data_IF_218123869587
#
_entry.id   IF_218123869587
#
_cell.length_a   1.000
_cell.length_b   1.000
_cell.length_c   1.000
_cell.angle_alpha   90.00
_cell.angle_beta   90.00
_cell.angle_gamma   90.00
#
_symmetry.space_group_name_H-M   'P 1'
#
loop_
_entity.id
_entity.type
_entity.pdbx_description
1 polymer ?
#
# COMPACT_ATOMS: atom_id res chain seq x y z
N UNK A 1 -17.70 6.96 -23.90
CA UNK A 1 -17.55 6.71 -22.04
C UNK A 1 -18.59 6.11 -21.84
N UNK A 2 -19.26 5.92 -20.68
CA UNK A 2 -20.88 5.42 -19.87
C UNK A 2 -21.08 7.17 -19.47
N UNK A 3 -22.22 7.45 -19.79
CA UNK A 3 -22.53 9.18 -19.97
C UNK A 3 -23.02 9.11 -18.77
N UNK A 4 -23.13 8.32 -17.23
CA UNK A 4 -23.48 8.31 -16.18
C UNK A 4 -22.30 8.05 -15.25
N UNK A 5 -21.35 7.80 -15.66
CA UNK A 5 -19.74 7.00 -14.85
C UNK A 5 -18.72 7.81 -14.97
N UNK A 6 -18.21 8.66 -13.76
CA UNK A 6 -16.97 9.35 -13.63
C UNK A 6 -15.92 8.46 -12.94
N UNK A 7 -15.48 8.44 -14.13
CA UNK A 7 -13.95 7.22 -13.95
C UNK A 7 -12.69 8.08 -13.23
N UNK A 8 -12.23 7.28 -12.48
CA UNK A 8 -11.18 8.30 -11.51
C UNK A 8 -9.94 8.15 -12.45
N UNK A 9 -9.12 9.33 -11.69
CA UNK A 9 -8.31 9.54 -12.51
C UNK A 9 -8.02 9.97 -14.00
N UNK A 10 -8.85 10.16 -14.60
CA UNK A 10 -9.76 10.20 -15.91
C UNK A 10 -9.85 11.87 -16.52
N UNK A 11 -9.43 12.02 -17.56
CA UNK A 11 -9.62 12.79 -18.37
C UNK A 11 -10.60 12.65 -19.49
N UNK A 12 -12.24 12.78 -18.94
CA UNK A 12 -13.21 11.73 -20.04
C UNK A 12 -13.04 12.69 -21.19
N UNK A 13 -12.69 13.86 -21.64
CA UNK A 13 -12.58 14.50 -22.80
C UNK A 13 -11.54 13.51 -23.96
N UNK A 14 -10.65 13.32 -23.26
CA UNK A 14 -9.19 12.64 -23.99
C UNK A 14 -8.98 11.16 -23.75
N UNK A 15 -9.46 10.72 -23.11
CA UNK A 15 -8.78 9.36 -22.73
C UNK A 15 -9.89 8.40 -24.04
N UNK A 16 -8.94 7.33 -23.90
CA UNK A 16 -9.58 5.88 -24.79
C UNK A 16 -11.20 5.55 -24.19
N UNK A 17 -12.20 4.81 -24.96
CA UNK A 17 -12.84 4.26 -24.45
C UNK A 17 -12.49 3.18 -23.28
N UNK A 18 -13.14 2.79 -22.02
CA UNK A 18 -12.57 1.94 -21.10
C UNK A 18 -12.90 0.89 -21.71
N UNK A 19 -12.24 -0.41 -21.67
CA UNK A 19 -12.20 -1.82 -22.03
C UNK A 19 -13.36 -2.09 -21.39
N UNK A 20 -14.45 -2.97 -21.89
CA UNK A 20 -15.09 -3.83 -20.61
C UNK A 20 -14.75 -5.49 -20.20
N UNK A 21 -14.69 -5.14 -19.04
CA UNK A 21 -14.11 -7.08 -18.83
C UNK A 21 -15.34 -7.35 -18.53
N UNK A 22 -15.66 -8.39 -18.84
CA UNK A 22 -16.90 -9.81 -19.23
C UNK A 22 -17.00 -10.78 -17.71
N UNK A 23 -15.75 -11.15 -17.73
CA UNK A 23 -15.78 -12.39 -16.12
C UNK A 23 -13.78 -12.53 -16.31
N UNK A 24 -13.11 -12.88 -15.16
CA UNK A 24 -11.96 -12.79 -14.58
C UNK A 24 -12.56 -14.59 -13.71
N UNK A 25 -10.66 -14.90 -13.82
CA UNK A 25 -10.38 -16.21 -13.10
C UNK A 25 -8.55 -16.41 -13.01
N UNK A 26 -8.10 -16.14 -12.11
CA UNK A 26 -6.84 -16.58 -11.90
C UNK A 26 -6.15 -14.90 -12.24
N UNK A 27 -5.11 -15.12 -12.90
CA UNK A 27 -4.63 -13.88 -13.42
C UNK A 27 -5.06 -13.49 -14.39
N UNK A 28 -6.22 -14.15 -14.78
CA UNK A 28 -6.76 -13.93 -16.38
C UNK A 28 -8.03 -12.82 -16.15
N UNK A 29 -8.06 -11.72 -17.65
CA UNK A 29 -9.05 -11.20 -17.44
C UNK A 29 -9.91 -11.66 -18.88
N UNK A 30 -11.23 -11.73 -18.91
CA UNK A 30 -12.27 -11.71 -20.13
C UNK A 30 -12.58 -10.66 -20.69
N UNK A 31 -12.20 -9.99 -21.25
CA UNK A 31 -12.92 -8.68 -22.31
C UNK A 31 -14.26 -9.33 -23.28
N UNK A 32 -15.09 -8.03 -23.15
CA UNK A 32 -16.38 -8.68 -23.73
C UNK A 32 -16.31 -8.84 -25.86
N UNK A 33 -15.29 -7.89 -25.86
CA UNK A 33 -14.58 -8.54 -27.29
C UNK A 33 -14.04 -9.98 -27.81
N UNK A 34 -14.18 -10.70 -26.59
CA UNK A 34 -13.29 -12.10 -26.26
C UNK A 34 -12.03 -12.32 -26.19
N UNK A 35 -11.40 -11.23 -26.72
CA UNK A 35 -9.92 -11.03 -25.98
C UNK A 35 -9.53 -10.95 -24.14
N UNK A 36 -8.74 -12.27 -23.56
CA UNK A 36 -7.64 -12.45 -22.83
C UNK A 36 -6.37 -11.81 -22.26
N UNK A 37 -6.75 -11.15 -21.14
CA UNK A 37 -5.44 -10.23 -20.91
C UNK A 37 -5.26 -10.67 -18.85
N UNK A 38 -3.68 -11.12 -18.93
CA UNK A 38 -3.20 -11.22 -17.22
C UNK A 38 -3.03 -9.73 -17.26
N UNK A 39 -3.47 -9.81 -15.25
CA UNK A 39 -3.34 -8.83 -14.68
C UNK A 39 -2.30 -9.00 -14.30
N UNK A 40 -1.17 -8.51 -14.67
CA UNK A 40 0.11 -8.04 -14.25
C UNK A 40 0.22 -7.20 -13.12
N UNK A 41 -0.92 -6.72 -12.46
CA UNK A 41 -0.61 -5.25 -11.44
C UNK A 41 -1.78 -6.06 -10.02
N UNK A 42 -2.28 -7.24 -10.24
CA UNK A 42 -3.19 -7.01 -9.42
C UNK A 42 -4.90 -6.46 -8.92
N UNK A 43 -5.11 -5.92 -10.52
CA UNK A 43 -5.82 -4.53 -10.92
C UNK A 43 -5.26 -3.59 -10.06
N UNK A 44 -5.32 -3.45 -9.38
CA UNK A 44 -4.78 -1.40 -8.12
C UNK A 44 -4.41 -2.05 -7.45
N UNK A 45 -3.34 -3.27 -7.32
CA UNK A 45 -2.53 -4.35 -5.71
C UNK A 45 -3.42 -4.50 -4.97
N UNK A 46 -4.67 -4.75 -5.60
CA UNK A 46 -5.72 -5.28 -4.49
C UNK A 46 -5.71 -6.80 -4.29
N UNK A 47 -5.77 -7.65 -5.81
CA UNK A 47 -5.88 -8.88 -5.85
C UNK A 47 -4.51 -9.86 -5.49
N UNK A 48 -4.58 -10.60 -4.41
CA UNK A 48 -3.90 -11.47 -3.81
C UNK A 48 -3.95 -13.25 -4.84
N UNK A 49 -5.26 -13.39 -4.57
CA UNK A 49 -4.70 -14.71 -5.02
C UNK A 49 -5.80 -15.35 -6.09
N UNK A 50 -5.51 -14.42 -7.28
CA UNK A 50 -6.28 -14.62 -8.15
C UNK A 50 -7.94 -14.09 -8.13
N UNK A 51 -7.89 -13.22 -9.41
CA UNK A 51 -9.54 -13.48 -9.77
C UNK A 51 -10.69 -14.26 -9.52
N UNK A 52 -11.91 -14.30 -8.72
CA UNK A 52 -12.69 -14.81 -8.48
C UNK A 52 -12.47 -16.11 -7.45
N UNK A 53 -11.80 -15.83 -6.75
CA UNK A 53 -11.11 -17.21 -5.93
C UNK A 53 -12.78 -17.76 -5.53
N UNK A 54 -12.78 -19.05 -5.52
CA UNK A 54 -13.88 -19.49 -4.94
C UNK A 54 -13.78 -19.83 -3.26
N UNK A 55 -13.31 -20.16 -2.68
CA UNK A 55 -13.27 -20.01 -0.94
C UNK A 55 -13.04 -18.80 -0.55
N UNK A 56 -13.13 -17.47 -1.18
CA UNK A 56 -13.41 -15.94 -0.74
C UNK A 56 -14.57 -15.67 -0.88
N UNK A 57 -15.10 -16.37 -1.88
CA UNK A 57 -16.47 -15.64 -2.59
C UNK A 57 -17.85 -17.04 -1.90
N UNK A 58 -17.27 -17.98 -1.21
CA UNK A 58 -17.99 -18.68 -0.54
C UNK A 58 -18.07 -18.16 0.92
N UNK A 59 -16.71 -17.77 1.87
CA UNK A 59 -16.76 -17.14 2.65
C UNK A 59 -17.41 -16.21 2.68
N UNK A 60 -17.44 -15.24 2.00
CA UNK A 60 -18.57 -13.79 2.13
C UNK A 60 -20.01 -14.42 1.91
N UNK A 61 -20.26 -15.02 1.16
CA UNK A 61 -21.68 -15.85 0.45
C UNK A 61 -22.31 -16.34 1.60
N UNK A 62 -21.86 -17.09 2.62
CA UNK A 62 -21.76 -17.60 3.96
C UNK A 62 -21.98 -16.75 4.90
N UNK A 63 -21.49 -15.66 5.09
CA UNK A 63 -21.47 -14.70 6.00
C UNK A 63 -22.05 -13.71 5.86
N UNK A 64 -22.92 -13.65 4.63
CA UNK A 64 -24.00 -12.66 4.24
C UNK A 64 -25.40 -13.58 4.42
N UNK A 65 -25.83 -15.02 4.59
CA UNK A 65 -26.79 -15.77 4.97
C UNK A 65 -26.75 -15.25 6.98
N UNK A 66 -25.85 -15.01 7.81
CA UNK A 66 -25.80 -15.15 8.34
C UNK A 66 -25.82 -13.66 9.40
N UNK A 67 -24.96 -12.99 9.01
CA UNK A 67 -24.96 -11.42 9.60
C UNK A 67 -24.45 -10.63 8.21
N UNK A 68 -24.74 -9.56 7.53
CA UNK A 68 -24.20 -8.84 6.97
C UNK A 68 -23.70 -7.14 7.46
N UNK A 69 -24.43 -6.63 8.43
CA UNK A 69 -24.20 -5.35 9.42
C UNK A 69 -24.47 -5.59 10.81
N UNK A 70 -23.97 -5.22 12.05
CA UNK A 70 -24.35 -4.47 12.83
C UNK A 70 -23.29 -3.35 13.25
N UNK A 71 -24.13 -2.36 14.09
CA UNK A 71 -23.77 -1.48 15.08
C UNK A 71 -22.86 -2.02 15.44
N UNK A 72 -20.99 -1.49 15.33
CA UNK A 72 -20.13 -1.92 16.11
C UNK A 72 -20.13 -1.03 17.19
N UNK A 73 -20.50 -0.15 17.75
CA UNK A 73 -20.37 0.78 19.00
C UNK A 73 -21.39 -0.25 20.03
N UNK A 74 -20.74 -0.63 20.58
CA UNK A 74 -21.30 -1.50 21.97
C UNK A 74 -21.81 -2.74 22.02
N UNK A 75 -21.56 -3.55 20.12
CA UNK A 75 -21.78 -4.81 19.43
C UNK A 75 -20.70 -5.43 19.12
N UNK A 76 -20.69 -6.80 19.08
CA UNK A 76 -19.23 -7.47 18.37
C UNK A 76 -19.40 -8.21 17.55
N UNK A 77 -18.44 -9.18 16.74
CA UNK A 77 -18.98 -10.67 16.13
C UNK A 77 -18.40 -11.49 15.90
N UNK A 78 -18.00 -12.43 16.13
CA UNK A 78 -16.91 -13.47 16.02
C UNK A 78 -16.11 -13.61 14.52
N UNK A 79 -16.48 -13.22 13.50
CA UNK A 79 -15.52 -12.81 12.36
C UNK A 79 -14.86 -11.29 12.94
N UNK A 80 -14.99 -10.34 13.09
CA UNK A 80 -14.26 -9.23 13.69
C UNK A 80 -13.25 -10.23 15.14
N UNK A 81 -13.75 -10.32 15.81
CA UNK A 81 -12.87 -10.87 17.22
C UNK A 81 -11.81 -11.69 16.36
N UNK A 82 -11.87 -12.87 15.71
CA UNK A 82 -10.99 -13.51 14.87
C UNK A 82 -9.95 -13.00 13.84
N UNK A 83 -10.54 -11.89 13.20
CA UNK A 83 -9.87 -11.53 12.38
C UNK A 83 -8.92 -10.77 13.23
N UNK A 84 -9.05 -9.94 14.18
CA UNK A 84 -8.04 -9.04 15.49
C UNK A 84 -7.28 -9.94 15.87
N UNK A 85 -7.74 -11.52 16.07
CA UNK A 85 -6.82 -12.12 16.79
C UNK A 85 -5.28 -12.51 15.85
N UNK A 86 -6.03 -12.95 14.98
CA UNK A 86 -5.10 -12.91 13.51
C UNK A 86 -4.01 -11.99 13.65
N UNK A 87 -4.59 -11.02 13.14
CA UNK A 87 -3.63 -10.38 12.59
C UNK A 87 -2.85 -9.55 13.96
N UNK A 88 -3.04 -9.85 14.83
CA UNK A 88 -2.13 -9.35 16.12
C UNK A 88 -1.35 -10.72 16.24
N UNK A 89 -1.41 -11.96 16.11
CA UNK A 89 -1.00 -12.59 16.17
C UNK A 89 0.09 -13.11 15.50
N UNK A 90 0.02 -12.06 14.02
CA UNK A 90 1.09 -12.56 12.70
C UNK A 90 2.00 -11.28 13.25
N UNK A 91 1.40 -10.29 13.70
CA UNK A 91 2.25 -8.99 13.97
C UNK A 91 3.32 -9.02 14.90
N UNK A 92 3.40 -9.71 15.72
CA UNK A 92 3.85 -9.54 16.91
C UNK A 92 4.94 -8.35 17.55
N UNK A 93 5.53 -8.89 18.84
CA UNK A 93 5.94 -7.82 19.28
C UNK A 93 4.49 -7.07 20.01
N UNK A 94 4.56 -5.43 20.04
CA UNK A 94 4.19 -4.55 20.61
C UNK A 94 2.80 -4.49 20.38
N UNK A 95 2.04 -4.89 18.99
CA UNK A 95 0.41 -4.76 18.46
C UNK A 95 -0.43 -5.33 19.40
N UNK A 96 -1.43 -4.90 19.46
CA UNK A 96 -2.56 -5.28 20.22
C UNK A 96 -3.91 -4.81 20.62
N UNK A 97 -4.26 -3.42 19.55
CA UNK A 97 -5.63 -3.45 19.16
C UNK A 97 -5.47 -2.68 18.11
N UNK A 98 -6.83 -3.28 17.29
CA UNK A 98 -7.24 -2.96 16.13
C UNK A 98 -8.47 -2.77 16.07
N UNK A 99 -8.40 -1.34 15.35
CA UNK A 99 -9.64 -0.13 15.09
C UNK A 99 -9.98 -0.61 12.95
N UNK A 100 -10.98 -0.81 12.97
CA UNK A 100 -11.73 -1.34 11.73
C UNK A 100 -12.31 0.06 10.84
N UNK A 101 -11.93 0.36 9.88
CA UNK A 101 -12.14 0.87 8.71
C UNK A 101 -12.97 0.34 7.46
N UNK A 102 -12.31 1.13 6.11
CA UNK A 102 -13.00 0.40 4.56
C UNK A 102 -12.53 0.41 4.16
N UNK A 103 -11.14 1.36 3.83
CA UNK A 103 -10.16 1.39 2.58
C UNK A 103 -8.93 1.85 3.27
N UNK A 104 -7.83 2.17 2.56
CA UNK A 104 -6.32 2.54 2.89
C UNK A 104 -6.54 3.85 3.28
N UNK A 105 -6.97 5.24 2.94
CA UNK A 105 -7.02 6.21 3.25
C UNK A 105 -7.69 6.64 4.77
N UNK A 106 -8.92 5.69 4.75
CA UNK A 106 -9.34 6.02 5.98
C UNK A 106 -8.38 5.09 6.61
N UNK A 107 -7.76 4.29 6.76
CA UNK A 107 -6.87 3.73 7.92
C UNK A 107 -5.44 4.72 8.09
N UNK A 108 -4.75 5.24 7.48
CA UNK A 108 -4.37 6.45 7.58
C UNK A 108 -5.01 7.99 7.81
N UNK A 109 -6.05 7.93 7.65
CA UNK A 109 -6.73 8.71 8.53
C UNK A 109 -6.81 8.41 10.56
N UNK A 110 -7.23 7.36 10.65
CA UNK A 110 -7.60 6.95 11.98
C UNK A 110 -5.98 6.76 12.87
N UNK A 111 -4.63 6.78 11.92
CA UNK A 111 -3.47 6.31 12.28
C UNK A 111 -3.01 7.95 12.48
N UNK A 112 -3.21 8.96 11.69
CA UNK A 112 -3.09 10.06 11.92
C UNK A 112 -3.93 10.90 13.28
N UNK A 113 -5.45 10.81 12.90
CA UNK A 113 -6.31 10.91 14.32
C UNK A 113 -5.36 10.21 15.64
N UNK A 114 -5.14 8.71 15.81
CA UNK A 114 -4.41 8.20 17.17
C UNK A 114 -3.11 8.90 17.42
N UNK A 115 -2.42 9.29 16.18
CA UNK A 115 -1.02 9.84 16.71
C UNK A 115 -1.35 11.26 17.51
N UNK A 116 -2.20 12.05 16.79
CA UNK A 116 -2.16 13.60 17.50
C UNK A 116 -3.24 13.46 18.39
N UNK A 117 -4.52 12.52 18.97
CA UNK A 117 -4.79 12.03 20.04
C UNK A 117 -4.36 12.03 21.17
N UNK A 118 -3.30 11.20 20.87
CA UNK A 118 -1.98 10.07 22.07
C UNK A 118 -1.54 11.52 22.73
N UNK A 119 -0.84 12.44 21.80
CA UNK A 119 -0.52 13.49 22.56
C UNK A 119 -1.04 14.54 23.31
N UNK A 120 -2.35 14.85 22.73
CA UNK A 120 -3.31 15.46 23.29
C UNK A 120 -3.84 14.90 24.88
N UNK A 121 -4.09 13.73 24.65
CA UNK A 121 -4.48 13.12 26.24
C UNK A 121 -3.56 13.48 27.07
N UNK A 122 -2.03 13.73 26.92
CA UNK A 122 -1.31 13.62 27.68
C UNK A 122 -0.61 15.10 27.79
N UNK A 123 -1.78 16.11 26.99
CA UNK A 123 -1.24 17.36 27.37
C UNK A 123 0.11 18.14 26.75
N UNK A 124 0.12 17.11 25.52
CA UNK A 124 1.06 17.94 24.89
C UNK A 124 0.70 18.53 23.70
N UNK A 125 1.11 19.39 23.18
CA UNK A 125 0.52 20.13 21.81
C UNK A 125 1.90 19.68 20.74
N UNK A 126 1.30 18.42 20.30
CA UNK A 126 2.72 17.99 18.68
C UNK A 126 1.07 17.89 17.71
N UNK A 127 1.45 18.81 16.98
CA UNK A 127 0.47 19.50 15.57
C UNK A 127 1.15 18.64 14.05
N UNK A 128 2.40 18.10 14.09
CA UNK A 128 2.82 18.56 12.62
C UNK A 128 3.08 16.81 12.43
N UNK A 129 3.31 16.76 11.33
CA UNK A 129 3.73 15.19 10.76
C UNK A 129 4.89 15.35 10.26
N UNK A 130 5.91 14.35 10.24
CA UNK A 130 6.76 14.05 8.70
C UNK A 130 6.29 13.01 8.25
N UNK A 131 6.93 13.12 6.64
CA UNK A 131 6.45 12.75 5.96
C UNK A 131 7.80 11.93 4.78
N UNK A 132 7.75 11.70 3.67
CA UNK A 132 8.60 11.53 2.82
C UNK A 132 8.48 12.15 1.49
N UNK A 133 9.17 12.43 1.01
CA UNK A 133 8.75 13.09 -0.44
C UNK A 133 8.65 11.97 -1.59
N UNK A 134 7.53 11.55 -2.33
CA UNK A 134 6.84 11.16 -3.17
C UNK A 134 6.24 10.15 -2.57
N UNK A 135 5.80 10.49 -1.09
CA UNK A 135 4.39 9.49 -0.77
C UNK A 135 3.08 9.32 -1.62
N UNK A 136 2.45 8.48 -1.12
CA UNK A 136 1.34 8.63 -1.36
C UNK A 136 0.41 7.50 -0.32
N UNK A 137 -0.60 8.61 0.56
CA UNK A 137 -1.18 7.97 1.49
C UNK A 137 -2.93 7.68 1.65
N UNK A 138 -3.31 8.26 0.53
CA UNK A 138 -4.78 8.29 0.02
C UNK A 138 -4.85 9.47 -0.36
N UNK A 139 -6.58 9.58 -0.81
CA UNK A 139 -6.80 10.75 -1.41
C UNK A 139 -7.92 11.94 -0.39
N UNK A 140 -7.88 11.33 1.03
CA UNK A 140 -8.99 12.13 1.96
C UNK A 140 -7.78 12.75 2.53
N UNK A 141 -8.43 14.20 2.72
CA UNK A 141 -7.46 15.24 3.25
C UNK A 141 -6.94 15.09 4.01
N UNK A 142 -6.43 14.66 4.95
CA UNK A 142 -5.58 13.86 5.96
C UNK A 142 -4.39 12.94 5.48
N UNK A 143 -4.66 11.96 5.17
CA UNK A 143 -4.28 10.94 3.92
C UNK A 143 -3.14 11.91 2.95
N UNK A 144 -4.17 12.97 2.04
CA UNK A 144 -3.49 13.63 0.97
C UNK A 144 -2.57 14.56 1.73
N UNK A 145 -2.67 14.79 3.00
CA UNK A 145 -1.69 16.11 3.68
C UNK A 145 -0.62 14.95 4.51
N UNK A 146 -0.58 14.22 4.43
CA UNK A 146 0.70 13.68 4.51
C UNK A 146 1.81 12.91 3.30
N UNK A 147 0.92 12.58 1.98
CA UNK A 147 1.01 12.46 1.07
C UNK A 147 2.00 13.33 0.33
N UNK A 148 3.23 13.09 -0.80
CA UNK A 148 3.61 14.17 -1.36
C UNK A 148 2.68 15.21 -2.13
N UNK A 149 3.38 16.58 -2.39
CA UNK A 149 2.92 17.40 -2.69
C UNK A 149 2.94 17.26 -4.49
N UNK A 150 2.04 17.12 -5.57
CA UNK A 150 2.29 16.49 -6.78
C UNK A 150 0.74 17.04 -7.12
N UNK A 151 0.75 16.74 -8.55
CA UNK A 151 -0.92 16.83 -9.64
C UNK A 151 -1.92 16.17 -9.04
N UNK A 152 -1.32 15.33 -8.18
CA UNK A 152 -3.26 14.78 -7.50
C UNK A 152 -3.37 15.54 -6.37
N UNK A 153 -2.42 16.46 -5.55
CA UNK A 153 -2.71 16.95 -4.24
C UNK A 153 -3.15 19.11 -4.62
N UNK A 154 -2.36 19.20 -6.12
CA UNK A 154 -2.38 20.64 -6.35
C UNK A 154 -3.34 21.57 -6.63
N UNK A 155 -4.35 20.84 -6.64
CA UNK A 155 -5.63 21.38 -6.74
C UNK A 155 -6.39 22.10 -5.02
N UNK A 156 -5.82 21.21 -4.42
CA UNK A 156 -6.41 20.98 -2.98
C UNK A 156 -5.40 21.35 -2.04
N UNK A 157 -4.22 22.17 -2.56
CA UNK A 157 -2.85 23.05 -1.68
C UNK A 157 -4.10 23.06 -0.50
N UNK A 158 -4.29 24.60 -0.59
CA UNK A 158 -4.91 25.54 0.68
C UNK A 158 -5.89 24.69 1.48
N UNK A 159 -6.18 23.20 1.17
CA UNK A 159 -6.92 22.80 2.69
C UNK A 159 -6.00 21.55 2.84
N UNK A 160 -4.71 21.72 2.66
CA UNK A 160 -3.73 20.40 3.21
C UNK A 160 -3.17 20.99 4.56
N UNK A 161 -3.19 20.16 5.73
CA UNK A 161 -2.18 20.27 6.68
C UNK A 161 -1.07 20.67 6.91
N UNK A 162 -0.33 21.75 7.20
CA UNK A 162 1.84 21.48 7.40
C UNK A 162 1.95 20.12 7.59
N UNK A 163 2.91 20.01 6.84
CA UNK A 163 3.61 18.31 6.54
C UNK A 163 5.52 19.12 6.69
N UNK A 164 6.28 18.44 7.52
CA UNK A 164 7.38 18.18 7.05
C UNK A 164 7.69 17.35 6.46
N UNK A 165 8.69 17.54 5.08
CA UNK A 165 8.88 16.67 4.11
C UNK A 165 10.38 16.12 4.29
N UNK A 166 10.96 15.03 4.21
CA UNK A 166 12.48 14.24 4.47
C UNK A 166 12.25 13.52 2.85
N UNK A 167 13.87 13.44 2.24
CA UNK A 167 14.11 12.89 1.22
C UNK A 167 13.92 11.22 1.31
N UNK A 168 13.13 10.72 0.59
CA UNK A 168 13.07 9.44 0.48
C UNK A 168 14.07 8.20 -0.06
N UNK A 169 15.32 7.78 0.65
CA UNK A 169 16.54 6.93 0.27
C UNK A 169 16.18 5.93 -0.86
N UNK A 170 15.61 6.27 -1.95
CA UNK A 170 15.04 5.08 -3.25
C UNK A 170 16.71 4.77 -3.75
N UNK A 171 16.57 3.32 -4.36
CA UNK A 171 17.49 2.41 -4.32
C UNK A 171 17.24 1.43 -5.63
N UNK A 172 18.24 1.01 -6.01
CA UNK A 172 17.82 -0.13 -7.35
C UNK A 172 19.36 -1.07 -7.50
N UNK A 173 18.73 -1.38 -8.35
CA UNK A 173 20.13 -3.06 -8.53
C UNK A 173 21.47 -2.07 -9.18
N UNK A 174 22.80 -2.28 -8.59
CA UNK A 174 23.82 -1.21 -8.72
C UNK A 174 23.63 0.00 -8.42
N UNK A 175 23.29 0.51 -7.25
CA UNK A 175 22.90 1.70 -7.01
C UNK A 175 24.16 1.70 -5.65
N UNK A 176 25.04 2.04 -6.07
CA UNK A 176 26.08 2.84 -4.98
C UNK A 176 26.19 3.61 -3.93
N UNK A 177 25.32 5.16 -4.62
CA UNK A 177 25.02 5.79 -3.34
C UNK A 177 23.65 5.62 -2.08
N UNK A 178 23.10 4.45 -2.03
CA UNK A 178 22.03 3.89 -1.26
C UNK A 178 22.19 4.65 0.09
N UNK A 179 23.66 4.38 0.98
CA UNK A 179 24.19 4.70 2.34
C UNK A 179 24.31 6.02 2.15
N UNK A 180 24.78 6.92 1.45
CA UNK A 180 24.73 8.09 1.49
C UNK A 180 23.51 8.44 1.29
N UNK A 181 22.84 8.65 0.62
CA UNK A 181 21.10 9.05 0.49
C UNK A 181 20.82 8.93 2.32
N UNK A 182 20.60 7.73 2.61
CA UNK A 182 19.91 7.03 3.90
C UNK A 182 20.56 7.79 4.84
N UNK A 183 22.08 8.04 5.22
CA UNK A 183 22.43 8.94 6.13
C UNK A 183 21.86 10.40 6.33
N UNK A 184 22.03 11.13 5.12
CA UNK A 184 21.39 12.49 4.74
C UNK A 184 20.01 12.77 4.87
N UNK A 185 19.46 11.54 4.43
CA UNK A 185 17.66 11.73 5.39
C UNK A 185 17.63 11.53 6.53
N UNK A 186 18.33 10.95 7.35
CA UNK A 186 18.66 10.94 8.94
C UNK A 186 19.12 11.99 9.40
N UNK A 187 20.27 12.15 8.83
CA UNK A 187 20.49 13.20 9.56
C UNK A 187 19.59 14.66 9.31
N UNK A 188 19.17 14.94 8.48
CA UNK A 188 17.74 15.55 8.41
C UNK A 188 16.81 15.61 9.27
N UNK A 189 16.40 14.60 9.86
CA UNK A 189 15.19 14.16 10.55
C UNK A 189 15.89 14.19 11.86
N UNK A 190 17.05 14.08 12.38
CA UNK A 190 17.31 14.00 13.44
C UNK A 190 17.42 15.50 13.65
N UNK A 191 17.82 16.46 12.82
CA UNK A 191 18.19 18.45 12.88
C UNK A 191 16.81 18.44 12.86
N UNK A 192 15.77 17.97 12.56
CA UNK A 192 14.40 18.54 12.69
C UNK A 192 13.86 18.50 14.08
N UNK A 193 14.11 17.08 14.33
CA UNK A 193 13.38 16.58 15.62
C UNK A 193 14.58 17.12 16.98
N UNK A 194 15.83 17.37 16.37
CA UNK A 194 16.76 18.09 18.21
C UNK A 194 16.22 19.86 17.82
N UNK A 195 15.85 20.22 17.00
CA UNK A 195 15.78 21.76 16.54
C UNK A 195 13.70 22.03 17.32
N UNK A 196 13.24 21.47 17.30
CA UNK A 196 11.61 21.36 17.97
C UNK A 196 11.13 19.82 18.16
N UNK A 197 11.53 19.65 19.71
CA UNK A 197 11.07 18.60 20.18
C UNK A 197 9.61 18.09 20.80
N UNK A 198 9.19 19.35 20.32
CA UNK A 198 7.39 19.37 20.90
C UNK A 198 6.37 19.35 19.65
N UNK A 199 6.81 19.79 18.76
CA UNK A 199 6.34 19.63 17.47
C UNK A 199 5.38 18.81 16.91
N UNK A 200 6.44 17.17 16.39
CA UNK A 200 6.15 16.60 15.47
C UNK A 200 5.06 15.49 16.88
N UNK A 201 3.84 15.31 16.52
CA UNK A 201 2.94 14.35 16.43
C UNK A 201 3.38 12.62 16.12
N UNK A 202 4.20 12.28 14.73
CA UNK A 202 4.84 11.53 14.21
C UNK A 202 5.40 11.46 13.36
N UNK A 203 5.98 10.33 12.47
CA UNK A 203 6.55 9.95 11.19
C UNK A 203 5.79 9.08 10.61
N UNK A 204 5.82 9.12 9.21
CA UNK A 204 4.80 8.14 8.46
C UNK A 204 5.78 8.09 7.48
N UNK A 205 5.44 6.43 6.98
CA UNK A 205 6.25 5.67 5.71
C UNK A 205 5.46 4.75 5.20
N UNK A 206 5.58 4.87 3.56
CA UNK A 206 5.25 3.78 3.39
C UNK A 206 6.71 2.82 3.29
N UNK A 207 6.54 1.53 4.14
CA UNK A 207 7.80 0.80 4.18
C UNK A 207 8.44 0.09 3.35
N UNK A 208 9.65 0.22 2.99
CA UNK A 208 10.17 -0.92 1.92
C UNK A 208 10.07 -0.45 0.34
N UNK A 209 8.47 -0.05 -0.19
CA UNK A 209 8.09 0.58 -1.12
C UNK A 209 7.17 1.69 -1.66
N UNK A 210 7.68 2.80 -1.68
CA UNK A 210 6.35 3.74 -1.58
C UNK A 210 5.98 3.31 -3.44
N UNK A 211 4.33 3.23 -3.36
CA UNK A 211 3.99 2.39 -4.47
C UNK A 211 3.41 3.74 -5.63
N UNK A 212 2.50 4.76 -5.29
CA UNK A 212 2.22 5.61 -6.04
C UNK A 212 3.50 6.97 -6.72
N UNK A 213 4.36 6.54 -5.71
CA UNK A 213 5.51 7.63 -5.83
C UNK A 213 6.28 7.05 -7.04
N UNK A 214 5.96 6.16 -8.15
CA UNK A 214 6.76 5.38 -9.11
C UNK A 214 7.75 3.89 -8.30
N UNK A 215 7.13 3.28 -7.21
CA UNK A 215 7.95 1.61 -6.53
C UNK A 215 8.85 1.99 -6.65
N UNK A 216 9.58 3.28 -5.59
CA UNK A 216 10.59 3.52 -5.41
C UNK A 216 10.65 2.96 -3.86
N UNK A 217 11.84 1.86 -4.26
CA UNK A 217 12.46 1.12 -3.04
C UNK A 217 13.12 1.62 -2.12
N UNK A 218 12.99 0.96 -1.20
CA UNK A 218 14.26 1.61 0.30
C UNK A 218 14.79 0.11 0.73
N UNK A 219 15.65 0.73 1.68
CA UNK A 219 16.59 -1.13 2.49
C UNK A 219 15.60 -1.29 3.79
N UNK A 220 15.66 -2.12 4.45
CA UNK A 220 15.37 -2.24 5.97
C UNK A 220 16.15 -1.50 6.78
N UNK A 221 17.48 -1.23 6.32
CA UNK A 221 18.44 -0.76 7.42
C UNK A 221 17.91 0.81 7.28
N UNK A 222 17.32 1.54 6.35
CA UNK A 222 16.90 2.95 6.37
C UNK A 222 15.54 2.46 8.04
N UNK A 223 15.13 1.44 7.66
CA UNK A 223 13.33 1.66 8.43
C UNK A 223 14.07 1.56 9.66
N UNK A 224 15.43 0.50 10.40
CA UNK A 224 15.88 0.22 11.07
C UNK A 224 16.30 1.47 11.87
N UNK A 225 16.88 2.57 10.88
CA UNK A 225 17.39 4.13 11.62
C UNK A 225 16.44 4.88 12.20
N UNK A 226 15.36 4.69 11.26
CA UNK A 226 13.81 5.42 11.41
C UNK A 226 13.29 5.40 12.70
N UNK A 227 13.71 4.33 12.81
CA UNK A 227 13.01 3.47 14.35
C UNK A 227 13.99 3.69 15.53
N UNK A 228 15.47 3.74 15.50
CA UNK A 228 16.19 4.20 16.09
C UNK A 228 16.10 5.72 16.70
N UNK A 229 15.61 6.24 15.73
CA UNK A 229 15.74 7.99 15.95
C UNK A 229 14.51 8.57 16.64
N UNK A 230 13.07 7.79 15.80
CA UNK A 230 11.64 7.78 16.24
C UNK A 230 12.01 7.55 18.12
N UNK A 231 12.68 6.19 18.09
CA UNK A 231 12.65 6.60 19.92
C UNK A 231 13.73 7.26 20.87
N UNK A 232 14.64 7.49 20.37
CA UNK A 232 15.42 8.89 20.77
C UNK A 232 14.68 10.05 21.15
N UNK A 233 13.76 10.17 20.25
CA UNK A 233 12.99 12.04 19.98
C UNK A 233 11.82 11.14 20.93
N UNK A 234 11.59 10.73 21.02
CA UNK A 234 10.19 9.82 21.62
C UNK A 234 9.03 10.25 20.57
N UNK A 235 9.08 9.74 19.32
CA UNK A 235 8.07 10.23 18.26
C UNK A 235 7.48 9.30 18.12
N UNK A 236 6.55 9.37 17.58
CA UNK A 236 5.42 8.13 17.10
C UNK A 236 5.78 7.91 15.16
N UNK A 237 5.87 6.49 15.09
CA UNK A 237 6.58 6.25 14.23
C UNK A 237 5.35 5.21 13.38
N UNK A 238 4.71 5.49 12.25
CA UNK A 238 3.87 4.82 11.25
C UNK A 238 3.62 4.02 10.05
N UNK A 239 3.81 3.03 9.52
CA UNK A 239 3.99 2.39 8.54
C UNK A 239 2.46 2.22 8.03
N UNK A 240 2.65 2.63 6.84
CA UNK A 240 1.61 2.78 5.75
C UNK A 240 1.99 1.48 5.12
N UNK A 241 1.24 0.29 5.27
CA UNK A 241 1.32 -1.09 4.77
C UNK A 241 0.34 -1.72 4.04
N UNK A 242 -0.59 -0.41 3.68
CA UNK A 242 -1.74 -0.37 3.17
C UNK A 242 -1.43 -0.91 1.37
N UNK A 243 -0.55 -1.19 0.86
CA UNK A 243 0.33 -1.89 -0.64
C UNK A 243 1.40 -2.87 -0.06
N UNK A 244 2.16 -2.88 0.84
CA UNK A 244 2.99 -3.08 1.02
C UNK A 244 3.24 -4.79 2.03
N UNK A 245 1.98 -4.26 2.61
CA UNK A 245 1.57 -6.06 3.69
C UNK A 245 1.25 -6.77 2.86
N UNK A 246 0.79 -7.81 3.34
CA UNK A 246 0.16 -9.53 2.78
C UNK A 246 1.08 -10.25 1.62
N UNK A 247 2.32 -9.78 2.05
CA UNK A 247 3.44 -10.46 1.21
C UNK A 247 3.83 -10.13 0.65
N UNK A 248 3.67 -8.91 -0.44
CA UNK A 248 4.07 -7.79 -1.32
C UNK A 248 5.68 -7.79 -1.68
N UNK A 249 6.28 -7.50 -0.20
CA UNK A 249 7.52 -7.30 -0.03
C UNK A 249 8.48 -8.76 0.18
N UNK A 250 7.82 -9.79 0.21
CA UNK A 250 8.55 -11.17 0.01
C UNK A 250 8.08 -11.53 1.60
N UNK A 251 7.95 -10.49 2.57
CA UNK A 251 7.25 -11.60 4.08
C UNK A 251 6.07 -10.72 4.13
N UNK A 252 5.45 -11.57 5.04
CA UNK A 252 3.83 -11.31 5.72
C UNK A 252 3.67 -9.56 5.66
N UNK A 253 4.47 -8.83 6.29
CA UNK A 253 4.65 -7.74 6.13
C UNK A 253 5.81 -7.24 5.96
N UNK A 254 5.95 -5.62 5.80
CA UNK A 254 7.17 -5.12 5.27
C UNK A 254 7.80 -4.32 6.22
N UNK A 255 7.38 -4.29 8.11
CA UNK A 255 8.24 -4.19 9.41
C UNK A 255 8.80 -5.65 9.76
N UNK A 256 8.05 -6.59 9.25
CA UNK A 256 8.53 -8.31 9.62
C UNK A 256 9.60 -8.17 8.91
N UNK A 257 9.91 -8.05 7.48
CA UNK A 257 10.82 -8.21 6.80
C UNK A 257 12.09 -7.29 7.49
N UNK A 258 11.63 -5.67 7.55
CA UNK A 258 12.51 -5.08 7.82
C UNK A 258 12.99 -5.04 9.57
N UNK A 259 12.11 -6.07 10.11
CA UNK A 259 12.59 -6.40 11.85
C UNK A 259 12.39 -4.91 12.28
N UNK A 260 11.22 -4.32 11.96
CA UNK A 260 11.17 -2.66 12.77
C UNK A 260 9.77 -3.08 13.29
N UNK A 261 9.13 -2.38 14.30
CA UNK A 261 7.95 -2.74 15.15
C UNK A 261 7.64 -0.82 14.82
N UNK A 262 6.95 -0.63 14.32
CA UNK A 262 6.26 0.93 14.11
C UNK A 262 5.60 1.17 15.65
N UNK A 263 4.76 1.93 15.65
CA UNK A 263 3.87 2.38 17.20
C UNK A 263 2.47 2.20 16.02
N UNK A 264 2.18 2.53 15.37
CA UNK A 264 1.14 2.17 14.27
C UNK A 264 1.06 1.85 13.51
N UNK A 265 0.53 0.81 12.62
CA UNK A 265 0.37 0.07 10.93
C UNK A 265 -0.90 0.26 10.78
N UNK A 266 -1.24 0.54 9.05
CA UNK A 266 -2.08 0.81 8.68
C UNK A 266 -2.17 -0.55 7.57
N UNK A 267 -3.43 -1.15 6.92
CA UNK A 267 -3.37 -2.27 6.38
C UNK A 267 -5.06 -2.29 5.66
N UNK A 268 -5.08 -2.87 4.40
CA UNK A 268 -5.86 -2.70 3.57
C UNK A 268 -5.30 -3.49 2.07
N UNK A 269 -6.21 -3.02 1.20
CA UNK A 269 -6.38 -3.63 -0.22
C UNK A 269 -5.66 -5.12 -0.29
N UNK A 270 -4.92 -5.63 -0.28
CA UNK A 270 -4.72 -7.69 0.04
C UNK A 270 -5.54 -8.17 1.42
N UNK A 271 -5.54 -7.31 2.07
CA UNK A 271 -6.18 -7.60 3.98
C UNK A 271 -7.41 -8.54 2.93
N UNK A 272 -8.61 -8.22 2.07
CA UNK A 272 -9.45 -8.78 1.59
C UNK A 272 -9.13 -9.79 0.47
N UNK A 273 -8.05 -9.84 0.35
CA UNK A 273 -7.57 -10.53 -1.37
C UNK A 273 -8.22 -10.25 -2.28
N UNK A 274 -8.57 -8.68 -2.05
CA UNK A 274 -9.34 -7.55 -3.19
C UNK A 274 -10.51 -8.25 -3.57
N UNK A 275 -11.20 -8.71 -2.86
CA UNK A 275 -12.83 -8.55 -2.89
C UNK A 275 -13.67 -7.71 -2.32
N UNK A 276 -13.32 -6.89 -1.37
CA UNK A 276 -14.20 -5.93 -0.51
C UNK A 276 -12.98 -4.77 0.08
N UNK A 277 -14.00 -4.31 0.10
CA UNK A 277 -13.24 -2.66 -0.29
C UNK A 277 -12.80 -2.91 2.03
N UNK A 278 -11.96 -2.81 2.60
CA UNK A 278 -11.78 -3.24 3.88
C UNK A 278 -10.52 -3.04 4.71
N UNK A 279 -10.27 -2.07 5.92
CA UNK A 279 -8.86 -2.07 6.40
C UNK A 279 -9.02 -1.47 7.59
N UNK A 280 -7.74 -1.90 7.78
CA UNK A 280 -7.46 -2.01 10.01
C UNK A 280 -6.30 -1.05 10.34
N UNK A 281 -6.29 -0.19 11.24
CA UNK A 281 -4.86 0.61 11.80
C UNK A 281 -4.97 -0.07 12.74
N UNK A 282 -3.93 -0.64 13.17
CA UNK A 282 -3.36 -1.55 14.33
C UNK A 282 -2.73 -1.08 15.50
N UNK A 283 -2.47 -0.67 16.34
CA UNK A 283 -1.63 0.17 17.05
C UNK A 283 -0.95 -0.72 18.64
N UNK A 284 0.20 -0.21 19.58
CA UNK A 284 0.47 -0.75 20.48
C UNK A 284 -0.13 -0.42 21.79
N UNK A 285 -0.29 -1.24 22.66
CA UNK A 285 -1.55 -1.24 23.78
C UNK A 285 -0.46 -0.01 24.66
N UNK A 286 0.45 0.49 24.46
CA UNK A 286 0.84 1.97 24.74
C UNK A 286 0.41 2.94 24.34
N UNK A 287 -0.19 3.04 23.31
CA UNK A 287 -1.11 3.66 22.56
C UNK A 287 -2.79 3.64 23.07
N UNK A 288 -3.39 2.76 23.30
CA UNK A 288 -4.64 2.74 23.56
C UNK A 288 -4.71 2.96 24.99
N UNK A 289 -3.78 2.46 25.95
CA UNK A 289 -3.91 2.98 27.41
C UNK A 289 -3.93 4.17 27.63
N UNK A 290 -3.65 5.44 26.62
CA UNK A 290 -3.43 7.16 26.96
C UNK A 290 -5.11 7.36 26.72
N UNK A 291 -6.03 5.96 25.70
CA UNK A 291 -7.50 6.27 25.52
C UNK A 291 -8.30 5.84 26.77
N UNK A 292 -7.69 4.86 27.54
CA UNK A 292 -8.28 3.72 28.17
C UNK A 292 -8.49 4.87 29.75
N UNK A 293 -9.28 5.59 29.75
CA UNK A 293 -9.78 6.22 30.69
C UNK A 293 -11.28 6.85 30.95
N UNK A 294 -11.83 7.04 32.25
CA UNK A 294 -12.86 7.12 33.14
C UNK A 294 -13.32 8.42 32.29
N UNK A 295 -12.53 9.23 31.50
CA UNK A 295 -12.94 10.75 31.14
C UNK A 295 -13.57 10.13 29.91
N UNK A 296 -14.73 10.56 29.10
CA UNK A 296 -15.38 10.21 27.96
C UNK A 296 -14.40 11.32 26.72
N UNK A 297 -13.98 12.42 27.20
CA UNK A 297 -13.05 13.53 26.39
C UNK A 297 -11.96 12.85 25.58
N UNK A 298 -11.45 11.48 26.62
CA UNK A 298 -9.94 10.95 25.81
C UNK A 298 -10.57 10.05 24.70
N UNK A 299 -11.77 9.47 24.28
CA UNK A 299 -12.50 8.70 23.46
C UNK A 299 -11.91 9.19 22.27
N UNK A 300 -11.24 8.03 21.55
CA UNK A 300 -11.18 8.03 19.97
C UNK A 300 -12.60 8.31 19.41
N UNK A 301 -13.23 9.36 18.79
CA UNK A 301 -14.08 9.87 18.41
C UNK A 301 -14.01 9.86 17.07
N UNK A 302 -14.09 8.47 16.81
CA UNK A 302 -13.95 7.93 15.08
C UNK A 302 -14.59 6.55 14.57
N UNK A 303 -15.70 6.37 13.48
CA UNK A 303 -16.58 5.38 13.03
C UNK A 303 -16.81 5.65 12.01
N UNK A 304 -17.56 4.80 11.43
CA UNK A 304 -18.38 4.79 10.44
C UNK A 304 -19.37 3.70 10.03
N UNK A 305 -20.59 3.77 9.40
CA UNK A 305 -21.56 2.86 9.49
C UNK A 305 -21.35 1.25 9.20
N UNK A 306 -20.38 1.21 8.81
CA UNK A 306 -19.13 0.08 8.07
C UNK A 306 -18.49 -0.64 9.14
N UNK A 307 -18.45 0.30 9.76
CA UNK A 307 -16.97 -0.18 11.03
C UNK A 307 -16.95 -1.94 11.48
N UNK A 308 -16.29 -2.73 11.12
CA UNK A 308 -16.11 -3.98 11.01
C UNK A 308 -16.94 -5.12 10.32
N UNK A 309 -17.25 -4.30 9.31
CA UNK A 309 -18.52 -5.25 8.43
C UNK A 309 -18.40 -6.57 8.60
N UNK A 310 -19.28 -7.61 8.91
CA UNK A 310 -18.85 -9.02 8.88
C UNK A 310 -18.50 -9.78 7.67
N UNK A 311 -19.01 -9.09 6.63
CA UNK A 311 -18.66 -9.73 5.00
C UNK A 311 -17.08 -9.57 4.65
N UNK A 312 -16.92 -8.46 5.26
CA UNK A 312 -15.43 -7.65 5.24
C UNK A 312 -14.38 -8.95 5.88
N UNK A 313 -14.98 -8.67 7.07
CA UNK A 313 -14.22 -9.74 7.97
C UNK A 313 -14.15 -11.35 7.80
N UNK A 314 -14.83 -11.52 6.97
CA UNK A 314 -15.35 -12.70 6.41
C UNK A 314 -14.16 -13.28 5.30
N UNK A 315 -14.55 -12.10 4.41
CA UNK A 315 -13.16 -12.11 3.44
C UNK A 315 -11.56 -11.70 3.36
N UNK A 316 -11.56 -10.90 5.03
CA UNK A 316 -10.07 -11.27 5.20
C UNK A 316 -9.52 -12.23 6.11
N UNK A 317 -10.63 -12.71 6.45
CA UNK A 317 -10.08 -14.16 7.45
C UNK A 317 -9.71 -15.52 6.35
N UNK A 318 -10.91 -15.76 5.44
CA UNK A 318 -10.66 -16.85 4.14
C UNK A 318 -9.17 -16.05 2.92
N UNK A 319 -9.04 -14.69 3.35
CA UNK A 319 -7.45 -14.75 2.38
C UNK A 319 -6.34 -14.74 3.39
N UNK A 320 -6.49 -14.64 4.38
CA UNK A 320 -5.31 -14.76 5.95
C UNK A 320 -5.06 -16.86 5.89
N UNK A 321 -5.94 -17.51 4.90
CA UNK A 321 -5.64 -18.79 5.56
C UNK A 321 -5.39 -18.77 3.88
N UNK A 322 -5.48 -18.69 2.89
CA UNK A 322 -5.01 -18.88 1.63
C UNK A 322 -3.65 -18.25 1.14
N UNK A 323 -3.37 -17.06 2.24
CA UNK A 323 -1.83 -16.65 2.14
C UNK A 323 -0.93 -17.84 3.06
N UNK A 324 -1.41 -18.21 4.49
CA UNK A 324 -0.69 -19.52 4.94
C UNK A 324 -0.50 -20.22 4.01
N UNK A 325 -1.34 -21.07 3.19
CA UNK A 325 -0.90 -22.40 2.14
C UNK A 325 -0.14 -21.69 1.30
N UNK A 326 0.06 -20.23 0.97
CA UNK A 326 0.65 -19.99 -0.25
C UNK A 326 1.89 -19.11 0.09
N UNK A 327 2.71 -19.12 1.32
CA UNK A 327 3.76 -18.08 2.17
C UNK A 327 5.03 -18.52 1.06
N UNK A 328 5.41 -19.57 0.39
CA UNK A 328 5.99 -20.00 0.15
C UNK A 328 6.20 -18.89 -1.51
N UNK A 329 5.36 -18.84 -2.05
CA UNK A 329 5.03 -18.00 -3.26
C UNK A 329 5.49 -16.76 -3.24
N UNK A 330 5.23 -16.09 -2.01
CA UNK A 330 5.77 -14.71 -2.23
C UNK A 330 7.25 -14.13 -1.78
N UNK A 331 7.29 -15.47 -0.76
CA UNK A 331 8.69 -15.82 -0.48
C UNK A 331 9.29 -15.45 -1.40
N UNK A 332 9.59 -16.42 -2.49
CA UNK A 332 10.61 -16.88 -3.29
C UNK A 332 10.13 -16.23 -4.61
N UNK A 333 9.40 -15.39 -5.35
CA UNK A 333 8.74 -14.52 -6.35
C UNK A 333 10.06 -13.70 -6.58
N UNK A 334 10.45 -12.89 -5.53
CA UNK A 334 12.01 -11.83 -6.08
C UNK A 334 12.65 -12.55 -6.32
N UNK A 335 13.29 -13.87 -6.53
CA UNK A 335 14.19 -14.33 -7.07
C UNK A 335 13.78 -14.72 -8.66
N UNK A 336 12.55 -15.02 -9.07
CA UNK A 336 12.02 -15.22 -10.15
C UNK A 336 11.94 -13.77 -11.00
N UNK A 337 11.60 -13.16 -10.35
CA UNK A 337 11.53 -11.32 -11.21
C UNK A 337 13.27 -11.94 -11.38
N UNK A 338 14.33 -11.24 -10.30
CA UNK A 338 15.56 -10.86 -10.84
C UNK A 338 16.16 -11.87 -11.81
N UNK A 339 15.86 -13.01 -12.21
CA UNK A 339 16.22 -14.07 -12.80
C UNK A 339 15.57 -13.74 -14.16
N UNK A 340 14.35 -12.99 -14.23
CA UNK A 340 14.00 -12.47 -16.09
C UNK A 340 14.67 -11.02 -16.33
N UNK A 341 15.11 -10.09 -15.13
CA UNK A 341 16.01 -8.75 -15.27
C UNK A 341 17.37 -9.60 -15.24
N UNK A 342 17.69 -10.29 -15.62
CA UNK A 342 19.09 -10.68 -16.31
C UNK A 342 19.06 -10.33 -17.91
N UNK A 343 17.91 -10.95 -18.83
CA UNK A 343 17.85 -10.09 -20.06
C UNK A 343 17.84 -9.23 -20.23
N UNK A 344 16.89 -8.13 -19.00
CA UNK A 344 16.94 -7.02 -19.29
C UNK A 344 17.50 -5.31 -18.39
N UNK A 345 18.59 -6.00 -17.70
CA UNK A 345 19.22 -5.64 -17.32
C UNK A 345 20.33 -4.11 -18.17
N UNK A 346 21.07 -4.48 -19.28
CA UNK A 346 21.47 -4.36 -20.20
C UNK A 346 20.62 -3.84 -21.71
N UNK A 347 19.14 -3.64 -21.29
CA UNK A 347 18.60 -3.17 -22.66
C UNK A 347 18.57 -1.51 -22.25
N UNK A 348 18.53 -1.28 -23.69
CA UNK A 348 19.20 0.73 -23.93
C UNK A 348 17.95 1.19 -23.69
N UNK A 349 16.76 0.80 -23.23
CA UNK A 349 15.28 1.66 -23.16
C UNK A 349 15.18 1.36 -21.67
N UNK A 350 15.46 1.02 -20.51
CA UNK A 350 15.38 0.16 -19.82
C UNK A 350 16.84 1.13 -18.57
N UNK A 351 16.54 1.28 -17.52
CA UNK A 351 17.25 1.96 -16.43
C UNK A 351 16.52 1.17 -14.99
N UNK A 352 17.67 1.69 -13.80
CA UNK A 352 16.83 1.71 -12.66
C UNK A 352 15.91 0.19 -12.31
N UNK A 353 16.66 -0.63 -12.56
CA UNK A 353 15.79 -1.78 -12.47
C UNK A 353 15.80 -2.29 -10.64
N UNK A 354 14.75 -2.81 -10.36
CA UNK A 354 14.41 -2.70 -8.82
C UNK A 354 13.38 -3.84 -8.62
N UNK A 355 13.63 -4.53 -7.33
CA UNK A 355 12.85 -5.71 -7.21
C UNK A 355 12.65 -5.70 -5.63
N UNK A 356 11.55 -5.95 -5.05
CA UNK A 356 11.32 -6.05 -3.59
C UNK A 356 10.19 -6.90 -3.28
N UNK A 357 10.16 -8.33 -2.65
CA UNK A 357 9.63 -9.74 -2.80
C UNK A 357 8.61 -9.48 -4.23
N UNK A 358 7.59 -9.60 -4.05
CA UNK A 358 6.67 -9.72 -5.85
C UNK A 358 6.45 -8.24 -6.61
N UNK A 359 6.95 -7.15 -6.49
CA UNK A 359 7.09 -5.90 -6.76
C UNK A 359 8.55 -6.04 -7.68
N UNK A 360 8.08 -5.71 -8.55
CA UNK A 360 9.50 -5.52 -9.94
C UNK A 360 9.19 -4.41 -10.66
N UNK A 361 9.69 -3.17 -10.60
CA UNK A 361 9.93 -2.23 -11.33
C UNK A 361 11.30 -1.70 -11.90
N UNK A 362 10.95 -1.01 -13.24
CA UNK A 362 12.25 -0.32 -13.78
C UNK A 362 11.44 1.05 -14.68
N UNK A 363 12.70 2.04 -14.98
CA UNK A 363 12.28 3.03 -15.68
C UNK A 363 12.47 3.10 -16.89
N UNK A 364 11.28 3.61 -17.65
CA UNK A 364 11.81 3.68 -19.41
C UNK A 364 12.67 4.63 -19.51
N UNK A 365 13.72 4.75 -20.39
CA UNK A 365 14.19 5.94 -20.81
C UNK A 365 13.31 6.89 -21.97
N UNK A 366 13.71 8.35 -21.48
CA UNK A 366 12.22 9.19 -22.19
C UNK A 366 13.21 10.51 -22.29
N UNK A 367 12.65 11.15 -23.33
CA UNK A 367 13.31 12.78 -23.87
C UNK A 367 12.64 13.24 -22.86
N UNK A 368 11.57 12.87 -22.17
CA UNK A 368 10.39 13.77 -21.24
C UNK A 368 11.12 13.74 -19.90
N UNK A 369 10.29 15.07 -18.81
CA UNK A 369 10.86 14.72 -17.74
C UNK A 369 10.00 13.17 -17.30
N UNK A 370 10.49 12.74 -16.45
CA UNK A 370 10.52 11.45 -15.74
C UNK A 370 9.05 11.68 -15.05
N UNK A 371 7.45 11.65 -14.96
CA UNK A 371 6.67 12.15 -14.13
C UNK A 371 5.47 11.47 -14.15
N UNK A 372 4.04 11.79 -13.69
CA UNK A 372 3.43 10.84 -14.16
C UNK A 372 2.66 11.25 -15.65
N UNK A 373 2.81 12.53 -16.18
CA UNK A 373 1.93 12.52 -17.30
C UNK A 373 3.02 12.90 -18.27
N UNK A 374 4.01 11.37 -18.01
CA UNK A 374 4.49 11.50 -19.21
C UNK A 374 4.14 10.64 -20.10
N UNK A 375 4.25 11.14 -21.40
CA UNK A 375 3.29 10.05 -22.82
C UNK A 375 3.56 8.83 -22.91
N UNK A 376 4.43 7.99 -22.47
CA UNK A 376 5.54 6.69 -22.85
C UNK A 376 4.20 5.56 -22.41
N UNK A 377 2.91 6.34 -21.34
CA UNK A 377 2.67 5.83 -19.83
C UNK A 377 1.36 5.41 -21.00
N UNK A 378 0.69 6.03 -22.15
CA UNK A 378 -0.47 5.91 -22.36
C UNK A 378 0.16 4.99 -23.74
N UNK A 379 0.71 4.94 -24.49
CA UNK A 379 1.91 4.24 -25.39
C UNK A 379 1.83 2.57 -25.10
N UNK A 380 2.30 2.28 -23.96
CA UNK A 380 2.56 1.37 -23.16
C UNK A 380 1.61 0.50 -22.57
N UNK A 381 0.31 1.13 -22.09
CA UNK A 381 -0.86 0.86 -21.69
C UNK A 381 -1.49 0.40 -23.14
N UNK A 382 -1.34 0.83 -24.37
CA UNK A 382 -2.14 0.44 -25.67
C UNK A 382 -1.43 -0.73 -26.27
N UNK A 383 -0.62 -0.36 -26.29
CA UNK A 383 0.69 -1.75 -26.49
C UNK A 383 0.71 -3.20 -26.03
N UNK A 384 0.26 -2.83 -24.33
CA UNK A 384 0.27 -4.40 -23.81
C UNK A 384 -0.82 -5.07 -23.61
N UNK A 385 -2.05 -3.66 -24.14
CA UNK A 385 -3.19 -4.56 -24.13
C UNK A 385 -2.93 -5.42 -25.32
N UNK A 386 -2.67 -5.27 -26.55
CA UNK A 386 -2.54 -5.64 -27.78
C UNK A 386 -1.29 -7.40 -27.81
N UNK A 387 -0.82 -6.91 -26.76
CA UNK A 387 0.24 -8.31 -25.99
C UNK A 387 -0.28 -8.91 -25.30
N UNK A 388 -1.82 -8.89 -24.98
CA UNK A 388 -2.58 -9.54 -23.89
C UNK A 388 -2.18 -9.46 -22.29
N UNK A 389 -1.39 -8.46 -22.17
CA UNK A 389 -1.04 -7.66 -20.75
C UNK A 389 -1.59 -6.61 -20.09
N UNK A 390 -2.46 -6.36 -19.26
CA UNK A 390 -2.85 -5.39 -18.12
C UNK A 390 -1.58 -4.97 -17.35
N UNK A 391 -0.82 -3.55 -18.67
CA UNK A 391 0.02 -2.94 -17.65
C UNK A 391 -0.68 -1.27 -17.61
N UNK A 392 -0.33 -0.80 -16.11
CA UNK A 392 -0.68 0.49 -15.56
C UNK A 392 0.85 1.75 -15.26
N UNK A 393 1.96 1.62 -16.05
CA UNK A 393 2.70 2.79 -15.87
C UNK A 393 2.13 3.89 -15.07
N UNK A 394 3.71 4.41 -14.29
CA UNK A 394 3.37 5.17 -13.45
C UNK A 394 4.02 6.59 -13.90
N UNK A 395 3.59 6.96 -15.08
CA UNK A 395 4.20 8.12 -16.02
C UNK A 395 5.35 7.27 -16.70
N UNK A 396 7.00 7.25 -16.34
CA UNK A 396 7.37 6.47 -16.90
C UNK A 396 8.39 4.86 -16.61
N UNK A 397 7.57 4.56 -14.84
CA UNK A 397 8.19 3.63 -14.51
C UNK A 397 7.35 2.53 -14.73
N UNK A 398 7.78 1.32 -15.38
CA UNK A 398 6.92 0.15 -15.76
C UNK A 398 6.95 -0.67 -14.82
N UNK A 399 5.88 -1.66 -13.93
CA UNK A 399 6.22 -2.12 -13.09
C UNK A 399 5.05 -3.57 -13.13
N UNK A 400 5.51 -4.38 -11.93
CA UNK A 400 5.09 -5.70 -11.94
C UNK A 400 4.49 -5.93 -10.52
N UNK A 401 3.19 -6.68 -10.20
CA UNK A 401 2.97 -6.83 -9.54
C UNK A 401 1.67 -7.55 -9.26
N UNK A 402 1.80 -9.35 -10.04
CA UNK A 402 1.11 -9.76 -10.29
C UNK A 402 0.24 -10.40 -9.09
N UNK A 403 -0.97 -11.55 -8.79
CA UNK A 403 -1.34 -12.29 -7.88
C UNK A 403 -0.64 -13.39 -8.12
N UNK A 404 -0.91 -13.61 -7.26
CA UNK A 404 0.46 -14.89 -6.35
C UNK A 404 0.05 -16.09 -7.18
N UNK A 405 -0.83 -16.74 -7.76
CA UNK A 405 -1.61 -17.32 -8.09
C UNK A 405 -1.19 -17.45 -9.58
N UNK A 406 0.12 -16.71 -10.18
CA UNK A 406 0.94 -17.01 -11.54
C UNK A 406 1.52 -18.15 -11.37
N UNK A 407 1.86 -18.75 -12.57
CA UNK A 407 2.70 -19.61 -13.26
C UNK A 407 4.06 -19.07 -13.51
N UNK A 408 4.93 -19.85 -13.31
CA UNK A 408 5.87 -19.64 -14.23
C UNK A 408 5.87 -19.32 -15.18
N UNK A 409 5.03 -20.19 -16.10
CA UNK A 409 4.66 -19.73 -18.05
C UNK A 409 4.36 -18.65 -18.09
N UNK A 410 3.24 -17.95 -17.20
CA UNK A 410 2.47 -16.73 -17.30
C UNK A 410 3.35 -15.49 -16.95
N UNK A 411 4.50 -15.66 -16.29
CA UNK A 411 5.33 -14.85 -15.43
C UNK A 411 6.54 -14.36 -16.60
N UNK A 412 7.22 -15.56 -17.25
CA UNK A 412 7.84 -15.32 -18.82
C UNK A 412 7.02 -14.88 -19.61
N UNK A 413 5.61 -15.46 -19.65
CA UNK A 413 4.84 -14.42 -20.60
C UNK A 413 4.70 -12.86 -20.50
N UNK A 414 4.76 -12.71 -19.38
CA UNK A 414 4.56 -11.02 -18.93
C UNK A 414 5.80 -10.52 -19.40
N UNK A 415 7.05 -11.15 -19.53
CA UNK A 415 8.80 -10.49 -19.82
C UNK A 415 8.71 -10.11 -20.93
N UNK A 416 8.47 -11.65 -21.85
CA UNK A 416 8.68 -11.68 -23.28
C UNK A 416 7.34 -10.68 -23.72
N UNK A 417 6.75 -10.24 -23.42
CA UNK A 417 5.59 -8.95 -23.79
C UNK A 417 5.90 -8.08 -23.59
N UNK A 418 6.48 -7.48 -22.23
CA UNK A 418 7.72 -6.57 -21.94
C UNK A 418 8.56 -6.41 -23.26
N UNK A 419 9.31 -6.89 -23.26
CA UNK A 419 10.22 -7.04 -24.52
C UNK A 419 9.92 -6.57 -25.58
N UNK A 420 8.66 -7.30 -26.10
CA UNK A 420 7.63 -6.49 -27.65
C UNK A 420 7.64 -5.16 -27.37
N UNK A 421 7.40 -4.89 -26.11
CA UNK A 421 6.32 -3.17 -26.51
C UNK A 421 7.73 -2.37 -26.29
N UNK A 422 8.37 -2.49 -25.67
CA UNK A 422 9.74 -1.47 -25.57
C UNK A 422 10.53 -1.95 -26.82
#
# INVERSE_FOLDING_TARGET
MHPHIWHPYTQAKTAPLPLKVKSAKGVWLELEDGRKVIDCISSWWVNLHGHSHPIIAEAIYQQAQRLEQVIFAGFTHEPAEKLAEQLVARLSGRFNRVFFSDNGSTAVEVALKMAYQYWVNQQQKRTTFIAFEGAYHGDTFGAMSVGARSLFSDAFSDWLTAVEFLPFPNTYIGDTQVEEKETQAIAKLESLLAKNPDRYAGIIIEPLVQGAGGMRMGRPEFLQQLRRVADQFNTLLIFDEVMTGFGRTGDWFACTKAQVEPDIICLSKGLTGGFLPFAVTICSEAIYEVFYSDDPLKTLYHGHSYTANPLGCAAALASLELMMENESVFRTMELKHLGHFQALQNHPKLTNLRVTGTIAAMDIVTEDQPNYLNHIAAEIRQRSIEQGLLLRPLGNVLYLMPPYCITDEELAEIYQGIQTIL
#
